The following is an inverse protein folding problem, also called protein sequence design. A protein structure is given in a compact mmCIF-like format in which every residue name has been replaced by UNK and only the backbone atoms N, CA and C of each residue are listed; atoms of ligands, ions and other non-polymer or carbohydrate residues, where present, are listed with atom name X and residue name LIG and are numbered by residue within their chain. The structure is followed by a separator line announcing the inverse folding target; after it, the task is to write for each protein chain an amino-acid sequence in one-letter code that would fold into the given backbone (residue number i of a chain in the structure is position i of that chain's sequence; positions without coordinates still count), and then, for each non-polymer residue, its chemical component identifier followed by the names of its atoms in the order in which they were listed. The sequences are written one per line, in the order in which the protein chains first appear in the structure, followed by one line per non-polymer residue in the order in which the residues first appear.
data_IF_236212395860
#
_entry.id   IF_236212395860
#
_cell.length_a   1.000
_cell.length_b   1.000
_cell.length_c   1.000
_cell.angle_alpha   90.00
_cell.angle_beta   90.00
_cell.angle_gamma   90.00
#
_symmetry.space_group_name_H-M   'P 1'
#
loop_
_entity.id
_entity.type
_entity.pdbx_description
1 polymer ?
#
# COMPACT_ATOMS: atom_id res chain seq x y z
N UNK A 1 42.46 -18.26 -26.86
CA UNK A 1 41.19 -17.73 -28.02
C UNK A 1 40.80 -16.29 -27.00
N UNK A 2 40.99 -15.21 -28.14
CA UNK A 2 40.59 -13.84 -27.88
C UNK A 2 39.34 -13.27 -28.03
N UNK A 3 38.56 -13.04 -27.51
CA UNK A 3 37.40 -12.49 -27.52
C UNK A 3 37.29 -10.95 -27.85
N UNK A 4 36.59 -10.25 -28.58
CA UNK A 4 36.55 -8.72 -29.15
C UNK A 4 35.41 -8.12 -28.01
N UNK A 5 34.88 -8.12 -27.45
CA UNK A 5 34.27 -7.02 -27.02
C UNK A 5 34.15 -5.67 -27.76
N UNK A 6 34.12 -5.44 -29.16
CA UNK A 6 33.74 -3.90 -29.24
C UNK A 6 32.67 -3.21 -28.53
N UNK A 7 33.43 -1.99 -27.96
CA UNK A 7 32.23 -1.52 -27.30
C UNK A 7 31.98 -0.18 -28.17
N UNK A 8 30.84 -0.20 -29.21
CA UNK A 8 30.87 0.46 -29.93
C UNK A 8 30.42 2.00 -29.32
N UNK A 9 30.70 2.80 -30.01
CA UNK A 9 30.28 4.18 -29.29
C UNK A 9 29.26 4.99 -30.01
N UNK A 10 28.66 5.90 -28.91
CA UNK A 10 27.65 6.69 -29.39
C UNK A 10 26.82 7.03 -30.61
N UNK A 11 28.51 7.54 -31.79
CA UNK A 11 28.04 7.72 -32.97
C UNK A 11 28.34 6.54 -33.97
N UNK A 12 29.18 5.40 -33.54
CA UNK A 12 28.65 4.16 -34.44
C UNK A 12 27.21 3.65 -34.27
N UNK A 13 26.59 3.73 -33.09
CA UNK A 13 25.24 3.22 -32.87
C UNK A 13 24.40 4.53 -34.02
N UNK A 14 24.57 5.69 -33.79
CA UNK A 14 23.90 6.71 -34.46
C UNK A 14 24.03 6.35 -35.97
N UNK A 15 25.51 6.32 -36.80
CA UNK A 15 25.20 6.14 -37.60
C UNK A 15 24.99 4.66 -38.25
N UNK A 16 24.72 3.73 -37.99
CA UNK A 16 23.87 2.35 -37.78
C UNK A 16 22.25 2.39 -38.29
N UNK A 17 21.88 3.45 -37.34
CA UNK A 17 20.90 3.42 -37.15
C UNK A 17 20.18 4.43 -38.02
N UNK A 18 20.81 5.47 -38.75
CA UNK A 18 20.58 6.06 -39.87
C UNK A 18 20.63 5.76 -40.90
N UNK A 19 21.60 4.75 -41.18
CA UNK A 19 21.68 3.74 -42.15
C UNK A 19 20.48 2.65 -42.38
N UNK A 20 20.21 2.10 -41.03
CA UNK A 20 19.52 0.69 -41.12
C UNK A 20 18.23 0.84 -40.67
N UNK A 21 17.92 1.49 -39.85
CA UNK A 21 16.73 1.65 -38.88
C UNK A 21 15.62 2.92 -40.33
N UNK A 22 15.77 4.00 -39.80
CA UNK A 22 15.34 5.27 -40.13
C UNK A 22 16.58 6.77 -40.24
N UNK A 23 16.13 7.27 -41.88
CA UNK A 23 16.80 8.18 -41.73
C UNK A 23 17.10 9.64 -41.23
N UNK A 24 17.73 10.14 -40.74
CA UNK A 24 18.11 11.28 -40.06
C UNK A 24 16.85 12.56 -40.76
N UNK A 25 16.98 12.41 -41.75
CA UNK A 25 15.33 13.27 -42.23
C UNK A 25 14.14 13.16 -41.78
N UNK A 26 13.91 11.39 -41.57
CA UNK A 26 12.98 11.02 -41.10
C UNK A 26 12.41 11.38 -39.43
N UNK A 27 13.60 11.37 -38.94
CA UNK A 27 13.18 11.75 -37.41
C UNK A 27 13.16 13.39 -36.92
N UNK A 28 13.31 14.13 -38.24
CA UNK A 28 13.59 15.39 -38.27
C UNK A 28 12.28 16.06 -38.73
N UNK A 29 11.41 14.94 -39.63
CA UNK A 29 9.99 15.37 -40.11
C UNK A 29 9.36 15.11 -39.17
N UNK A 30 9.35 13.58 -38.36
CA UNK A 30 9.06 13.42 -36.76
C UNK A 30 8.94 14.51 -35.29
N UNK A 31 10.32 14.93 -35.67
CA UNK A 31 10.16 16.13 -34.90
C UNK A 31 9.23 17.55 -35.22
N UNK A 32 9.65 17.70 -36.40
CA UNK A 32 8.68 18.61 -36.83
C UNK A 32 7.12 18.62 -36.40
N UNK A 33 6.50 17.20 -36.92
CA UNK A 33 5.25 17.09 -36.58
C UNK A 33 5.06 17.17 -35.08
N UNK A 34 5.93 16.25 -34.52
CA UNK A 34 5.44 16.61 -32.87
C UNK A 34 5.52 17.97 -32.34
N UNK A 35 6.31 18.85 -32.79
CA UNK A 35 6.64 20.00 -32.09
C UNK A 35 5.04 21.13 -32.88
N UNK A 36 4.46 20.46 -34.12
CA UNK A 36 2.94 21.05 -33.97
C UNK A 36 2.29 21.11 -33.33
N UNK A 37 1.94 19.25 -33.22
CA UNK A 37 1.24 18.83 -32.19
C UNK A 37 1.06 19.59 -31.14
N UNK A 38 2.41 19.96 -30.45
CA UNK A 38 2.73 20.43 -28.84
C UNK A 38 2.05 21.59 -29.15
N UNK A 39 2.49 22.33 -30.40
CA UNK A 39 1.88 24.01 -29.98
C UNK A 39 0.77 24.48 -30.42
N UNK A 40 0.14 23.56 -31.32
CA UNK A 40 -1.62 23.40 -32.11
C UNK A 40 -2.21 22.61 -30.89
N UNK A 41 -2.07 21.94 -30.40
CA UNK A 41 -2.75 20.91 -29.20
C UNK A 41 -2.82 21.69 -27.55
N UNK A 42 -1.95 21.87 -27.47
CA UNK A 42 -1.25 22.10 -25.93
C UNK A 42 -1.63 23.67 -25.74
N UNK A 43 -1.42 24.74 -26.77
CA UNK A 43 -1.37 26.17 -26.63
C UNK A 43 -3.48 26.20 -25.91
N UNK A 44 -4.49 25.67 -26.54
CA UNK A 44 -5.45 25.89 -26.24
C UNK A 44 -6.35 25.23 -25.00
N UNK A 45 -5.42 24.34 -24.59
CA UNK A 45 -5.84 23.40 -23.28
C UNK A 45 -4.99 24.06 -22.02
N UNK A 46 -3.58 24.57 -21.98
CA UNK A 46 -3.06 25.14 -21.45
C UNK A 46 -3.47 26.07 -20.51
N UNK A 47 -3.71 26.91 -21.61
CA UNK A 47 -4.46 28.82 -20.95
C UNK A 47 -5.35 28.48 -19.87
N UNK A 48 -5.96 27.62 -20.20
CA UNK A 48 -7.16 27.24 -19.21
C UNK A 48 -6.74 26.54 -17.93
N UNK A 49 -5.80 26.30 -17.49
CA UNK A 49 -5.68 25.49 -16.74
C UNK A 49 -4.75 26.55 -15.07
N UNK A 50 -5.87 26.82 -14.23
CA UNK A 50 -4.88 27.28 -13.50
C UNK A 50 -4.29 27.19 -11.83
N UNK A 51 -3.67 27.80 -11.04
CA UNK A 51 -2.70 27.34 -10.41
C UNK A 51 -3.64 26.56 -9.09
N UNK A 52 -5.06 26.42 -9.00
CA UNK A 52 -5.42 26.16 -8.50
C UNK A 52 -5.83 24.33 -9.04
N UNK A 53 -6.10 24.20 -9.71
CA UNK A 53 -5.93 23.02 -10.88
C UNK A 53 -4.82 22.23 -10.34
N UNK A 54 -3.53 22.91 -10.79
CA UNK A 54 -2.72 22.48 -10.13
C UNK A 54 -2.21 21.52 -9.11
N UNK A 55 -2.54 22.61 -7.99
CA UNK A 55 -2.43 21.96 -6.79
C UNK A 55 -3.60 20.98 -6.20
N UNK A 56 -4.77 21.27 -6.24
CA UNK A 56 -6.09 20.38 -6.66
C UNK A 56 -5.24 18.67 -7.58
N UNK A 57 -4.39 18.73 -8.13
CA UNK A 57 -4.24 17.49 -9.23
C UNK A 57 -2.75 17.19 -7.99
N UNK A 58 -2.48 17.79 -7.84
CA UNK A 58 -0.86 17.30 -6.45
C UNK A 58 -1.30 16.87 -5.68
N UNK A 59 -2.95 17.43 -4.76
CA UNK A 59 -3.38 17.27 -3.46
C UNK A 59 -3.83 15.84 -3.55
N UNK A 60 -4.69 15.40 -5.00
CA UNK A 60 -5.19 14.19 -5.71
C UNK A 60 -4.31 13.44 -5.16
N UNK A 61 -2.99 13.69 -6.54
CA UNK A 61 -2.31 12.64 -6.86
C UNK A 61 -1.40 12.25 -5.47
N UNK A 62 -1.13 13.10 -4.28
CA UNK A 62 -0.74 12.82 -2.79
C UNK A 62 -1.50 12.00 -2.00
N UNK A 63 -2.70 12.54 -1.79
CA UNK A 63 -3.67 11.98 -0.82
C UNK A 63 -4.63 11.19 -1.59
N UNK A 64 -4.89 10.98 -3.10
CA UNK A 64 -6.08 10.07 -3.47
C UNK A 64 -4.77 8.76 -3.26
N UNK A 65 -3.74 9.13 -3.61
CA UNK A 65 -3.13 7.86 -4.22
C UNK A 65 -2.28 7.15 -2.40
N UNK A 66 -2.02 8.13 -1.97
CA UNK A 66 -1.54 7.59 -0.51
C UNK A 66 -2.67 7.05 -0.01
N UNK A 67 -4.00 7.12 0.57
CA UNK A 67 -5.14 6.94 0.79
C UNK A 67 -5.49 5.66 0.29
N UNK A 68 -5.50 5.46 -1.27
CA UNK A 68 -6.33 4.23 -2.25
C UNK A 68 -5.00 3.12 -1.49
N UNK A 69 -4.00 3.48 -1.85
CA UNK A 69 -2.28 2.62 -1.38
C UNK A 69 -2.46 1.75 -0.14
N UNK A 70 -3.02 3.14 0.76
CA UNK A 70 -3.07 2.37 2.53
C UNK A 70 -4.55 2.03 2.53
N UNK A 71 -5.48 2.08 1.94
CA UNK A 71 -7.03 1.43 1.97
C UNK A 71 -6.58 -0.34 1.47
N UNK A 72 -5.84 -0.45 -0.04
CA UNK A 72 -5.75 -1.53 -0.58
C UNK A 72 -4.74 -2.34 0.20
N UNK A 73 -3.94 -1.81 0.82
CA UNK A 73 -2.90 -2.54 1.54
C UNK A 73 -3.76 -3.19 2.91
N UNK A 74 -4.48 -2.60 3.31
CA UNK A 74 -5.55 -2.50 4.30
C UNK A 74 -6.72 -3.80 3.68
N UNK A 75 -7.22 -2.86 3.27
CA UNK A 75 -7.66 -3.74 1.81
C UNK A 75 -7.08 -5.85 1.81
N UNK A 76 -6.02 -6.07 1.51
CA UNK A 76 -5.22 -7.57 1.34
C UNK A 76 -5.16 -8.23 2.18
N UNK A 77 -4.89 -7.11 3.85
CA UNK A 77 -4.58 -8.12 5.17
C UNK A 77 -6.14 -8.84 5.55
N UNK A 78 -7.07 -7.84 5.53
CA UNK A 78 -8.02 -8.08 6.38
C UNK A 78 -9.17 -8.92 5.62
N UNK A 79 -8.98 -8.93 4.15
CA UNK A 79 -9.45 -9.95 2.94
C UNK A 79 -9.07 -11.15 3.19
N UNK A 80 -7.90 -11.32 3.59
CA UNK A 80 -7.49 -12.25 3.86
C UNK A 80 -7.75 -13.40 5.07
N UNK A 81 -7.38 -12.34 6.45
CA UNK A 81 -8.53 -12.68 7.73
C UNK A 81 -9.53 -12.91 7.41
N UNK A 82 -10.27 -12.01 7.05
CA UNK A 82 -11.87 -12.51 7.21
C UNK A 82 -11.73 -14.09 6.13
N UNK A 83 -11.05 -14.53 5.37
CA UNK A 83 -10.86 -15.35 4.20
C UNK A 83 -10.68 -16.57 5.57
N UNK A 84 -9.64 -16.51 6.14
CA UNK A 84 -8.87 -17.27 6.91
C UNK A 84 -10.08 -17.87 8.10
N UNK A 85 -10.53 -16.76 8.70
CA UNK A 85 -11.27 -16.86 9.91
C UNK A 85 -12.82 -17.19 9.78
N UNK A 86 -12.84 -17.16 8.35
CA UNK A 86 -14.74 -17.16 7.88
C UNK A 86 -15.85 -16.36 8.28
N UNK A 87 -15.48 -15.16 9.24
CA UNK A 87 -16.61 -14.45 9.78
C UNK A 87 -15.91 -12.80 9.41
N UNK A 88 -16.97 -12.04 9.28
CA UNK A 88 -16.87 -10.63 9.20
C UNK A 88 -16.05 -9.78 9.34
N UNK A 89 -15.15 -8.94 9.44
CA UNK A 89 -14.32 -8.23 9.53
C UNK A 89 -14.82 -7.00 9.58
N UNK A 90 -14.71 -5.93 10.14
CA UNK A 90 -15.46 -4.41 10.19
C UNK A 90 -13.96 -3.56 11.15
N UNK A 91 -13.79 -2.05 9.82
CA UNK A 91 -12.83 -1.27 10.68
C UNK A 91 -13.87 -0.67 11.59
N UNK A 92 -12.62 -0.63 12.84
CA UNK A 92 -13.30 -0.07 13.90
C UNK A 92 -13.28 1.68 13.93
N UNK A 93 -13.86 1.77 14.61
CA UNK A 93 -14.82 3.87 15.13
C UNK A 93 -13.46 3.90 15.03
N UNK A 94 -13.08 5.49 14.76
CA UNK A 94 -11.86 6.35 15.28
C UNK A 94 -11.70 6.78 16.56
N UNK A 95 -12.40 6.32 17.37
CA UNK A 95 -12.50 6.60 19.13
C UNK A 95 -11.83 5.15 19.10
N UNK A 96 -12.15 4.06 19.07
CA UNK A 96 -11.28 2.89 19.25
C UNK A 96 -9.95 3.06 18.80
N UNK A 97 -9.88 3.48 17.88
CA UNK A 97 -7.94 3.50 17.14
C UNK A 97 -7.41 4.39 17.85
N UNK A 98 -7.85 5.28 18.34
CA UNK A 98 -7.46 6.24 19.41
C UNK A 98 -7.61 5.95 21.06
N UNK A 99 -8.61 5.10 21.36
CA UNK A 99 -8.59 4.54 22.76
C UNK A 99 -7.94 3.44 23.01
N UNK A 100 -7.90 2.64 22.09
CA UNK A 100 -7.93 1.23 22.44
C UNK A 100 -6.42 0.49 21.56
N UNK A 101 -6.24 1.24 20.45
CA UNK A 101 -5.22 1.07 19.56
C UNK A 101 -5.89 -0.35 18.74
N UNK A 102 -7.18 -0.09 17.85
CA UNK A 102 -8.20 -1.35 17.20
C UNK A 102 -7.84 -1.01 15.86
N UNK A 103 -7.49 -0.90 15.18
CA UNK A 103 -7.92 -0.82 13.62
C UNK A 103 -9.18 -1.45 13.62
N UNK A 104 -9.06 -2.68 13.48
CA UNK A 104 -10.42 -3.80 13.35
C UNK A 104 -10.89 -4.36 13.80
N UNK A 105 -12.26 -4.89 13.67
CA UNK A 105 -13.06 -5.86 15.08
C UNK A 105 -13.66 -6.95 14.31
N UNK A 106 -13.93 -7.78 15.29
CA UNK A 106 -14.87 -8.83 15.33
C UNK A 106 -15.97 -8.81 16.13
N UNK A 107 -17.36 -8.91 15.45
CA UNK A 107 -18.73 -8.57 16.18
C UNK A 107 -19.31 -10.00 16.50
N UNK A 108 -19.29 -10.41 18.16
CA UNK A 108 -19.46 -11.50 18.47
C UNK A 108 -21.13 -11.13 18.96
N UNK A 109 -22.34 -10.69 19.14
CA UNK A 109 -23.49 -10.35 19.84
C UNK A 109 -23.35 -8.98 20.04
N UNK A 110 -23.45 -8.75 21.21
CA UNK A 110 -22.99 -7.21 21.64
C UNK A 110 -21.61 -7.56 22.14
N UNK A 111 -20.63 -8.07 21.76
CA UNK A 111 -18.81 -8.34 22.72
C UNK A 111 -18.56 -8.15 21.05
N UNK A 112 -16.92 -7.80 21.53
CA UNK A 112 -16.33 -7.48 19.66
C UNK A 112 -14.53 -8.19 20.24
N UNK A 113 -14.03 -8.86 19.33
CA UNK A 113 -12.62 -9.23 18.95
C UNK A 113 -11.97 -7.60 18.71
N UNK A 114 -10.72 -7.55 19.27
CA UNK A 114 -10.21 -6.37 18.59
C UNK A 114 -9.00 -7.44 17.21
N UNK A 115 -8.88 -6.10 16.59
CA UNK A 115 -7.87 -6.38 15.93
C UNK A 115 -6.74 -5.49 15.37
N UNK A 116 -5.36 -5.49 16.05
CA UNK A 116 -4.09 -4.32 15.19
C UNK A 116 -3.25 -5.01 14.84
N UNK A 117 -3.38 -4.68 13.20
CA UNK A 117 -2.62 -5.00 12.16
C UNK A 117 -1.02 -3.82 12.23
N UNK A 118 -0.18 -4.72 12.29
CA UNK A 118 1.77 -3.71 12.18
C UNK A 118 2.34 -4.69 11.05
N UNK A 119 2.43 -3.25 10.17
CA UNK A 119 3.07 -4.22 8.97
C UNK A 119 5.28 -4.73 9.65
N UNK A 120 5.51 -5.34 9.28
CA UNK A 120 7.01 -5.48 9.58
C UNK A 120 7.71 -6.11 8.28
N UNK A 121 8.85 -5.40 8.71
CA UNK A 121 10.04 -4.85 7.39
C UNK A 121 11.26 -5.62 7.79
N UNK A 122 12.07 -5.56 6.77
CA UNK A 122 13.38 -6.11 7.37
C UNK A 122 14.27 -5.23 7.88
N UNK A 123 14.26 -4.01 8.36
CA UNK A 123 14.75 -2.70 9.17
C UNK A 123 14.06 -2.45 10.64
N UNK A 124 12.10 -3.45 10.41
CA UNK A 124 11.93 -3.34 11.80
C UNK A 124 12.11 -4.38 13.11
N UNK A 125 12.92 -3.19 14.08
CA UNK A 125 13.42 -4.08 14.86
C UNK A 125 12.11 -4.88 15.76
N UNK A 126 11.94 -6.32 16.13
CA UNK A 126 11.19 -6.83 17.34
C UNK A 126 10.68 -6.17 18.45
N UNK A 127 12.01 -5.47 19.05
CA UNK A 127 12.50 -4.57 20.22
C UNK A 127 11.41 -3.76 20.13
N UNK A 128 10.89 -3.01 19.30
CA UNK A 128 10.45 -1.90 19.09
C UNK A 128 8.72 -2.24 19.15
N UNK A 129 8.17 -3.15 18.32
CA UNK A 129 7.19 -4.16 18.44
C UNK A 129 6.62 -4.46 19.51
N UNK A 130 7.57 -4.70 20.14
CA UNK A 130 7.19 -5.32 21.64
C UNK A 130 7.58 -4.70 22.77
N UNK A 131 8.18 -3.31 22.61
CA UNK A 131 7.98 -2.49 23.51
C UNK A 131 6.49 -1.31 23.48
N UNK A 132 5.95 -1.06 21.74
CA UNK A 132 4.69 -0.42 21.76
C UNK A 132 3.54 -1.08 22.16
N UNK A 133 3.70 -3.12 22.36
CA UNK A 133 2.83 -3.87 22.98
C UNK A 133 2.55 -3.55 23.83
N UNK A 134 4.08 -3.67 24.75
CA UNK A 134 3.71 -3.35 26.71
C UNK A 134 3.13 -2.30 26.74
N UNK A 135 3.18 -0.82 25.75
CA UNK A 135 2.45 0.60 26.05
C UNK A 135 1.51 0.22 25.64
N UNK A 136 0.75 -0.42 24.78
CA UNK A 136 -0.46 -0.71 24.60
C UNK A 136 -1.30 -1.84 25.59
N UNK A 137 -0.62 -2.15 26.52
CA UNK A 137 -1.31 -3.64 27.13
C UNK A 137 -2.52 -3.01 28.19
N UNK A 138 -2.41 -1.56 28.62
CA UNK A 138 -3.35 -0.84 29.22
C UNK A 138 -4.48 -0.58 28.86
N UNK A 139 -4.68 -0.64 27.27
CA UNK A 139 -5.83 -0.06 26.50
C UNK A 139 -5.76 -1.34 26.04
N UNK A 140 -5.40 -2.00 25.76
CA UNK A 140 -6.06 -3.72 25.35
C UNK A 140 -6.22 -3.87 26.68
N UNK A 141 -6.88 -4.07 28.04
CA UNK A 141 -6.84 -4.60 28.96
C UNK A 141 -8.37 -3.92 29.19
N UNK A 142 -8.11 -2.58 28.64
CA UNK A 142 -9.52 -1.78 28.78
C UNK A 142 -10.73 -2.16 27.92
N UNK A 143 -10.50 -2.39 26.32
CA UNK A 143 -10.88 -2.87 25.79
C UNK A 143 -11.23 -3.35 26.10
N UNK A 144 -11.09 -4.75 26.75
CA UNK A 144 -11.41 -6.30 27.28
C UNK A 144 -12.53 -6.23 28.18
N UNK A 145 -12.49 -4.66 28.83
CA UNK A 145 -13.38 -4.46 30.19
C UNK A 145 -14.41 -4.43 29.35
N UNK A 146 -14.44 -2.75 28.79
CA UNK A 146 -15.57 -2.39 28.11
C UNK A 146 -16.29 -3.56 26.92
N UNK A 147 -15.52 -4.69 26.36
CA UNK A 147 -15.87 -5.10 25.02
C UNK A 147 -16.35 -6.47 25.19
N UNK A 148 -15.52 -7.03 26.36
CA UNK A 148 -15.31 -8.35 26.77
C UNK A 148 -14.63 -9.87 26.05
N UNK A 149 -14.20 -8.87 24.90
CA UNK A 149 -12.58 -9.50 23.67
C UNK A 149 -11.39 -8.85 23.99
N UNK A 150 -10.90 -9.74 23.62
CA UNK A 150 -9.03 -9.23 23.67
C UNK A 150 -8.67 -8.67 22.04
N UNK A 151 -7.70 -8.51 22.38
CA UNK A 151 -7.17 -7.31 21.31
C UNK A 151 -6.03 -8.16 20.82
N UNK A 152 -5.81 -8.83 18.91
CA UNK A 152 -4.85 -8.95 19.21
C UNK A 152 -3.93 -8.94 17.50
N UNK A 153 -2.49 -8.75 17.67
CA UNK A 153 -1.76 -8.47 17.08
C UNK A 153 -1.65 -8.94 15.60
N UNK A 154 -2.08 -8.53 14.47
CA UNK A 154 -1.59 -8.83 13.06
C UNK A 154 -0.17 -8.69 12.61
N UNK A 155 0.77 -9.25 12.54
CA UNK A 155 2.21 -8.89 11.72
C UNK A 155 2.01 -9.10 10.13
N UNK A 156 1.65 -7.79 9.53
CA UNK A 156 1.95 -8.03 7.99
C UNK A 156 3.26 -7.99 7.35
N UNK A 157 3.36 -8.42 6.20
CA UNK A 157 4.94 -8.27 5.91
C UNK A 157 4.70 -8.57 4.28
N UNK A 158 5.48 -7.46 2.99
CA UNK A 158 5.16 -7.28 1.89
C UNK A 158 6.24 -7.99 1.70
N UNK A 159 5.66 -9.28 0.77
CA UNK A 159 6.27 -10.55 -0.54
C UNK A 159 5.94 -9.73 -1.70
N UNK A 160 6.91 -9.84 -2.59
CA UNK A 160 6.79 -9.18 -3.59
C UNK A 160 5.76 -8.22 -3.87
N UNK A 161 4.33 -8.27 -4.54
CA UNK A 161 3.76 -7.25 -4.41
C UNK A 161 2.29 -7.53 -3.91
N UNK A 162 2.48 -8.95 -2.83
CA UNK A 162 1.34 -9.02 -2.15
C UNK A 162 1.66 -8.46 -0.56
N UNK A 163 0.84 -8.31 0.57
CA UNK A 163 0.71 -8.84 1.80
C UNK A 163 0.16 -10.01 1.84
N UNK A 164 1.67 -11.02 2.94
CA UNK A 164 0.97 -11.61 3.62
C UNK A 164 1.30 -11.40 5.17
N UNK A 165 0.30 -12.48 6.41
CA UNK A 165 0.51 -12.69 7.83
C UNK A 165 1.51 -13.15 7.72
N UNK A 166 1.78 -12.94 8.82
CA UNK A 166 3.43 -13.59 9.26
C UNK A 166 3.31 -14.35 10.60
N UNK A 167 2.62 -14.01 11.70
CA UNK A 167 1.86 -14.92 12.96
C UNK A 167 0.90 -15.61 12.66
N UNK A 168 1.05 -16.93 11.94
CA UNK A 168 -0.20 -17.63 12.25
C UNK A 168 -1.30 -18.27 13.03
N UNK A 169 -0.11 -18.44 13.79
CA UNK A 169 -0.41 -18.81 15.08
C UNK A 169 -1.97 -17.91 16.07
N UNK A 170 -1.98 -16.62 15.38
CA UNK A 170 -2.93 -15.87 16.33
C UNK A 170 -4.32 -15.77 15.77
N UNK A 171 -4.46 -16.70 14.25
CA UNK A 171 -5.43 -16.79 13.83
C UNK A 171 -6.52 -18.05 14.73
N UNK A 172 -5.39 -18.90 15.33
CA UNK A 172 -6.00 -19.82 16.13
C UNK A 172 -6.18 -19.03 17.73
N UNK A 173 -5.64 -18.30 18.02
CA UNK A 173 -6.05 -17.48 19.46
C UNK A 173 -7.53 -16.85 18.92
N UNK A 174 -7.07 -16.40 17.85
CA UNK A 174 -8.59 -15.34 17.81
C UNK A 174 -10.01 -16.40 17.30
N UNK A 175 -9.38 -17.60 16.54
CA UNK A 175 -10.96 -18.88 16.77
C UNK A 175 -11.67 -19.29 18.19
N UNK A 176 -10.19 -18.73 18.56
CA UNK A 176 -10.68 -19.78 20.41
C UNK A 176 -11.14 -18.67 21.01
N UNK A 177 -10.47 -17.72 20.71
CA UNK A 177 -11.67 -16.16 21.30
C UNK A 177 -12.90 -16.16 20.88
N UNK A 178 -13.12 -16.14 19.61
CA UNK A 178 -14.70 -16.65 19.28
C UNK A 178 -15.61 -17.88 20.08
N UNK A 179 -14.74 -18.28 19.94
CA UNK A 179 -15.89 -19.48 20.39
C UNK A 179 -16.06 -19.11 22.17
N UNK A 180 -14.59 -19.06 22.52
CA UNK A 180 -15.07 -18.20 24.16
C UNK A 180 -16.47 -16.86 24.40
N UNK A 181 -16.25 -16.24 23.22
CA UNK A 181 -17.31 -15.06 23.72
C UNK A 181 -19.19 -15.17 22.68
N UNK A 182 -19.07 -16.45 21.89
CA UNK A 182 -19.81 -17.57 21.69
C UNK A 182 -20.63 -17.88 22.99
N UNK A 183 -20.50 -18.54 23.64
CA UNK A 183 -20.29 -19.01 25.03
C UNK A 183 -21.59 -17.92 26.24
#
# INVERSE_FOLDING_TARGET
MQQPHSSKTIDECREYYFKNVRSKDHLEELGKKLYIKITEVISSEVEEITEQDCINYMTQLVIDRTFDGYMTEIKTVYGQLEQEIGIKIEPAPDEWDRLYNVDFFIKIKEKHVGIQIKPINQGIQLSQIFKEKNLQLKTHENFEKEYWGKVFYIFSSKVGEKKEIRNKEVLDEIRKEIERLNK
#
